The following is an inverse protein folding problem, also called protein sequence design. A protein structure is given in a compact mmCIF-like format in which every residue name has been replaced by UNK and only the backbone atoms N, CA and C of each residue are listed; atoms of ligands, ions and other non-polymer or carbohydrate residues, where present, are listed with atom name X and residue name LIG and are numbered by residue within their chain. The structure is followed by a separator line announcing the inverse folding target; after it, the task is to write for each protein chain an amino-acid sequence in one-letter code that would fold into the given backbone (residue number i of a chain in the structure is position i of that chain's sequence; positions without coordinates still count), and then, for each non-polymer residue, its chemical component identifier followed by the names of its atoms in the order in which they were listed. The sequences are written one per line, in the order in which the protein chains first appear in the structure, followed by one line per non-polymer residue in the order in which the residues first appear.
data_IF_190315015706
#
_entry.id   IF_190315015706
#
_cell.length_a   1.000
_cell.length_b   1.000
_cell.length_c   1.000
_cell.angle_alpha   90.00
_cell.angle_beta   90.00
_cell.angle_gamma   90.00
#
_symmetry.space_group_name_H-M   'P 1'
#
loop_
_entity.id
_entity.type
_entity.pdbx_description
1 polymer ?
#
# COMPACT_ATOMS: atom_id res chain seq x y z
N UNK A 1 -13.45 15.95 -8.98
CA UNK A 1 -13.68 17.20 -10.51
C UNK A 1 -14.67 16.91 -11.03
N UNK A 2 -15.21 15.89 -12.05
CA UNK A 2 -16.25 16.54 -12.99
C UNK A 2 -17.27 17.22 -11.83
N UNK A 3 -18.08 16.96 -10.74
CA UNK A 3 -17.95 17.47 -9.81
C UNK A 3 -18.06 18.33 -8.80
N UNK A 4 -16.99 18.79 -9.07
CA UNK A 4 -16.49 20.46 -8.27
C UNK A 4 -15.84 19.93 -7.34
N UNK A 5 -15.87 18.81 -6.40
CA UNK A 5 -15.12 18.14 -5.19
C UNK A 5 -13.68 17.90 -5.35
N UNK A 6 -13.03 18.43 -4.24
CA UNK A 6 -12.12 17.80 -3.61
C UNK A 6 -11.62 15.96 -4.37
N UNK A 7 -10.39 15.90 -5.02
CA UNK A 7 -10.18 14.76 -5.08
C UNK A 7 -10.03 13.60 -4.24
N UNK A 8 -9.10 14.22 -2.77
CA UNK A 8 -9.06 13.89 -1.71
C UNK A 8 -9.82 13.04 -1.23
N UNK A 9 -11.39 13.47 -1.23
CA UNK A 9 -12.81 12.99 -0.63
C UNK A 9 -12.58 11.73 -2.08
N UNK A 10 -12.70 11.44 -2.97
CA UNK A 10 -12.67 10.60 -4.10
C UNK A 10 -11.75 9.52 -3.77
N UNK A 11 -10.11 9.84 -3.29
CA UNK A 11 -9.26 9.28 -2.88
C UNK A 11 -9.84 8.58 -1.93
N UNK A 12 -10.27 9.10 -0.37
CA UNK A 12 -10.45 8.47 0.61
C UNK A 12 -11.71 7.65 0.55
N UNK A 13 -12.75 7.68 -0.54
CA UNK A 13 -13.66 6.75 -0.20
C UNK A 13 -13.16 4.98 -1.36
N UNK A 14 -12.44 5.64 -2.10
CA UNK A 14 -11.96 4.05 -2.57
C UNK A 14 -10.66 3.76 -1.35
N UNK A 15 -10.57 4.47 -0.78
CA UNK A 15 -9.14 3.67 0.08
C UNK A 15 -10.25 2.94 1.45
N UNK A 16 -11.52 3.75 1.37
CA UNK A 16 -12.10 2.98 2.48
C UNK A 16 -12.90 1.90 1.84
N UNK A 17 -13.10 1.54 0.62
CA UNK A 17 -13.90 0.29 0.29
C UNK A 17 -13.19 -0.59 -0.85
N UNK A 18 -11.86 -0.33 -1.04
CA UNK A 18 -11.11 -0.95 -1.77
C UNK A 18 -11.00 -2.22 -1.16
N UNK A 19 -10.65 -3.85 -1.26
CA UNK A 19 -10.04 -4.71 -0.76
C UNK A 19 -8.58 -4.72 -1.03
N UNK A 20 -8.29 -4.64 -2.17
CA UNK A 20 -6.41 -4.53 -2.54
C UNK A 20 -6.20 -3.08 -2.62
N UNK A 21 -6.89 -1.96 -1.33
CA UNK A 21 -6.58 -0.55 -1.31
C UNK A 21 -5.04 -0.75 -0.67
N UNK A 22 -4.31 -0.16 -1.91
CA UNK A 22 -2.73 0.80 -1.55
C UNK A 22 -2.72 2.15 -1.30
N UNK A 23 -2.09 2.39 -0.49
CA UNK A 23 -2.49 4.19 0.09
C UNK A 23 -1.29 4.70 -1.27
N UNK A 24 -0.14 3.98 -1.97
CA UNK A 24 0.89 4.87 -2.48
C UNK A 24 -0.09 4.92 -4.00
N UNK A 25 -0.47 4.12 -4.62
CA UNK A 25 -1.48 3.24 -5.75
C UNK A 25 -2.51 4.27 -5.80
N UNK A 26 -3.70 3.73 -5.03
CA UNK A 26 -4.66 4.85 -4.76
C UNK A 26 -4.59 6.63 -4.82
N UNK A 27 -3.26 6.81 -4.13
CA UNK A 27 -3.73 8.55 -4.43
C UNK A 27 -2.82 8.56 -5.54
N UNK A 28 -1.61 8.47 -6.41
CA UNK A 28 -1.53 8.51 -7.49
C UNK A 28 -2.19 8.59 -8.78
N UNK A 29 -3.04 7.71 -8.29
CA UNK A 29 -4.34 7.60 -9.42
C UNK A 29 -4.92 9.13 -9.30
N UNK A 30 -5.34 9.05 -8.23
CA UNK A 30 -6.03 9.88 -7.98
C UNK A 30 -5.35 11.34 -8.23
N UNK A 31 -4.20 11.66 -8.61
CA UNK A 31 -3.82 12.83 -8.82
C UNK A 31 -2.75 13.12 -9.81
N UNK A 32 -3.17 11.97 -10.74
CA UNK A 32 -3.61 11.70 -12.26
C UNK A 32 -4.62 12.30 -13.00
N UNK A 33 -5.99 11.95 -11.88
CA UNK A 33 -7.55 12.22 -12.35
C UNK A 33 -7.14 13.23 -12.15
N UNK A 34 -7.04 13.96 -11.20
CA UNK A 34 -7.15 15.37 -11.16
C UNK A 34 -5.99 16.61 -11.77
N UNK A 35 -4.86 15.88 -12.80
CA UNK A 35 -3.88 16.52 -13.26
C UNK A 35 -2.85 16.97 -12.91
N UNK A 36 -2.83 16.72 -11.53
CA UNK A 36 -1.38 17.05 -10.49
C UNK A 36 -0.18 16.37 -10.81
N UNK A 37 -0.57 15.02 -11.28
CA UNK A 37 0.51 14.17 -11.32
C UNK A 37 1.63 14.49 -12.75
N UNK A 38 0.97 14.53 -13.44
CA UNK A 38 1.51 15.06 -14.99
C UNK A 38 1.04 16.11 -15.95
N UNK A 39 1.47 17.09 -15.29
CA UNK A 39 1.41 18.59 -15.28
C UNK A 39 0.57 18.99 -16.95
N UNK A 40 -0.93 19.27 -16.76
CA UNK A 40 -1.66 19.41 -17.93
C UNK A 40 -2.49 18.29 -18.44
N UNK A 41 -2.19 17.01 -17.88
CA UNK A 41 -2.80 16.11 -18.31
C UNK A 41 -3.96 15.54 -16.64
N UNK A 42 -5.00 15.43 -17.82
CA UNK A 42 -6.60 15.34 -16.26
C UNK A 42 -7.16 14.15 -16.82
N UNK A 43 -7.84 13.32 -15.99
CA UNK A 43 -9.14 12.33 -16.88
C UNK A 43 -10.31 13.15 -16.44
N UNK A 44 -11.45 13.46 -17.14
CA UNK A 44 -12.56 13.89 -17.26
C UNK A 44 -13.36 12.84 -17.67
N UNK A 45 -14.38 12.70 -16.38
CA UNK A 45 -15.65 11.41 -16.80
C UNK A 45 -16.33 11.76 -17.63
N UNK A 46 -16.58 11.75 -18.98
CA UNK A 46 -18.09 11.93 -20.30
C UNK A 46 -19.10 11.00 -20.02
N UNK A 47 -19.87 11.55 -19.97
CA UNK A 47 -21.14 10.66 -20.19
C UNK A 47 -20.93 9.41 -22.09
N UNK A 48 -20.06 9.59 -22.50
CA UNK A 48 -20.02 8.60 -23.73
C UNK A 48 -19.29 7.97 -23.15
N UNK A 49 -17.92 7.67 -22.06
CA UNK A 49 -17.36 6.91 -21.65
C UNK A 49 -18.18 6.25 -20.60
N UNK A 50 -19.23 6.35 -19.63
CA UNK A 50 -19.76 6.04 -18.68
C UNK A 50 -20.47 4.79 -19.27
N UNK A 51 -21.13 5.42 -20.61
CA UNK A 51 -22.45 4.92 -21.64
C UNK A 51 -21.81 3.31 -22.11
N UNK A 52 -20.32 3.50 -22.34
CA UNK A 52 -19.40 2.62 -23.15
C UNK A 52 -19.28 1.29 -22.11
N UNK A 53 -18.15 1.85 -21.10
CA UNK A 53 -17.87 1.29 -20.03
C UNK A 53 -19.10 0.17 -19.23
N UNK A 54 -19.77 1.05 -19.44
CA UNK A 54 -21.30 -0.02 -18.05
C UNK A 54 -22.32 -0.49 -19.04
N UNK A 55 -22.05 -0.64 -20.48
CA UNK A 55 -23.00 -1.07 -21.31
C UNK A 55 -24.16 -0.58 -21.41
N UNK A 56 -24.24 0.94 -21.70
CA UNK A 56 -25.34 1.38 -21.76
C UNK A 56 -26.19 1.40 -20.20
N UNK A 57 -25.72 0.98 -18.92
CA UNK A 57 -26.74 0.54 -18.12
C UNK A 57 -26.58 2.52 -17.33
N UNK A 58 -25.57 2.70 -17.56
CA UNK A 58 -25.49 4.63 -17.24
C UNK A 58 -25.45 5.32 -17.99
N UNK A 59 -25.82 6.66 -17.92
CA UNK A 59 -25.50 7.90 -19.11
C UNK A 59 -26.31 9.15 -18.57
N UNK A 60 -24.93 9.54 -17.63
CA UNK A 60 -25.20 10.68 -16.80
C UNK A 60 -24.55 12.11 -17.46
N UNK A 61 -26.18 13.09 -17.50
CA UNK A 61 -26.87 14.57 -17.86
C UNK A 61 -26.02 15.23 -16.66
N UNK A 62 -25.50 16.63 -17.17
CA UNK A 62 -25.18 17.81 -16.12
C UNK A 62 -23.61 17.35 -16.18
N UNK A 63 -22.59 16.62 -16.64
CA UNK A 63 -21.20 16.20 -16.25
C UNK A 63 -20.64 17.45 -16.84
N UNK A 64 -19.41 18.10 -15.90
CA UNK A 64 -18.46 19.42 -16.39
C UNK A 64 -17.50 18.77 -17.52
N UNK A 65 -17.71 19.03 -18.83
CA UNK A 65 -17.14 18.57 -20.06
C UNK A 65 -15.70 19.67 -20.41
N UNK A 66 -16.04 20.74 -19.65
CA UNK A 66 -14.84 21.60 -19.52
C UNK A 66 -14.26 22.04 -18.09
N UNK A 67 -13.56 20.76 -17.11
CA UNK A 67 -13.44 21.03 -16.37
C UNK A 67 -11.59 21.18 -16.41
N UNK A 68 -10.28 22.03 -15.72
CA UNK A 68 -9.59 22.41 -16.02
C UNK A 68 -8.42 21.01 -14.90
N UNK A 69 -7.35 20.96 -15.55
CA UNK A 69 -6.46 20.36 -14.64
C UNK A 69 -6.45 21.36 -13.23
N UNK A 70 -6.23 20.66 -12.26
CA UNK A 70 -6.16 21.49 -10.94
C UNK A 70 -4.46 22.01 -11.34
N UNK A 71 -4.34 23.34 -10.78
CA UNK A 71 -2.79 24.04 -10.80
C UNK A 71 -2.15 23.91 -8.91
N UNK A 72 -1.84 22.74 -8.80
CA UNK A 72 -1.28 23.06 -7.24
C UNK A 72 -0.04 23.85 -7.55
N UNK A 73 0.40 24.98 -6.82
CA UNK A 73 1.54 25.63 -6.92
C UNK A 73 2.11 24.51 -5.78
N UNK A 74 2.40 24.03 -5.42
CA UNK A 74 3.33 22.79 -4.62
C UNK A 74 3.98 21.79 -5.39
N UNK A 75 5.46 21.70 -5.56
CA UNK A 75 6.28 21.29 -6.04
C UNK A 75 6.56 20.50 -4.39
N UNK A 76 5.32 19.24 -5.28
CA UNK A 76 6.20 17.69 -4.27
C UNK A 76 7.55 17.21 -4.04
N UNK A 77 8.03 17.25 -3.33
CA UNK A 77 9.39 17.07 -3.00
C UNK A 77 9.46 15.60 -3.34
N UNK A 78 10.17 15.01 -4.37
CA UNK A 78 10.61 13.61 -5.00
C UNK A 78 11.54 13.57 -3.67
N UNK A 79 11.18 12.74 -2.68
CA UNK A 79 12.12 12.35 -1.29
C UNK A 79 12.80 10.68 -2.02
N UNK A 80 13.72 10.91 -1.15
CA UNK A 80 14.09 8.99 -1.34
C UNK A 80 13.58 8.37 0.03
N UNK A 81 12.94 7.29 0.27
CA UNK A 81 13.23 6.48 1.40
C UNK A 81 14.50 6.40 2.03
N UNK A 82 14.25 7.36 3.70
CA UNK A 82 15.62 7.20 4.01
C UNK A 82 15.52 6.24 5.06
N UNK A 83 15.22 4.59 4.60
CA UNK A 83 15.27 3.87 5.08
C UNK A 83 16.41 2.55 4.93
N UNK A 84 16.87 1.99 6.34
CA UNK A 84 17.56 0.70 5.95
C UNK A 84 16.95 -0.08 5.82
N UNK A 85 16.97 -1.04 4.40
CA UNK A 85 16.17 -2.38 4.67
C UNK A 85 17.34 -3.25 4.62
N UNK A 86 17.60 -4.36 5.26
CA UNK A 86 17.95 -5.64 5.26
C UNK A 86 17.07 -6.74 5.08
N UNK A 87 17.62 -7.61 4.78
CA UNK A 87 17.35 -9.00 3.89
C UNK A 87 17.18 -10.10 4.91
N UNK A 88 18.20 -9.28 5.67
CA UNK A 88 18.77 -10.77 6.83
C UNK A 88 17.46 -10.43 8.38
N UNK A 89 17.09 -11.40 8.85
CA UNK A 89 16.90 -11.77 10.33
C UNK A 89 18.15 -11.22 11.28
N UNK A 90 17.40 -10.37 12.01
CA UNK A 90 18.07 -9.63 13.30
C UNK A 90 17.71 -10.22 14.38
N UNK A 91 16.20 -9.98 14.67
CA UNK A 91 15.36 -10.15 15.79
C UNK A 91 14.67 -11.78 15.89
N UNK A 92 14.17 -12.50 16.76
CA UNK A 92 13.59 -13.87 16.81
C UNK A 92 12.03 -13.39 16.70
N UNK A 93 11.74 -12.42 16.71
CA UNK A 93 9.91 -12.05 16.37
C UNK A 93 9.59 -11.51 15.06
N UNK A 94 8.88 -11.42 14.04
CA UNK A 94 8.83 -11.11 12.94
C UNK A 94 7.13 -10.16 13.19
N UNK A 95 7.31 -9.14 12.53
CA UNK A 95 5.60 -8.69 12.53
C UNK A 95 5.38 -8.55 11.31
N UNK A 96 3.94 -8.90 10.63
CA UNK A 96 3.35 -8.79 9.18
C UNK A 96 2.26 -7.96 9.26
N UNK A 97 1.98 -7.72 8.16
CA UNK A 97 0.68 -6.99 8.14
C UNK A 97 -0.10 -7.21 6.91
N UNK A 98 -1.66 -7.01 6.61
CA UNK A 98 -2.12 -7.42 5.79
C UNK A 98 -2.08 -7.07 4.08
N UNK A 99 -0.65 -6.36 3.94
CA UNK A 99 -0.67 -5.51 2.80
C UNK A 99 0.59 -6.74 2.21
N UNK A 100 1.14 -7.41 2.79
CA UNK A 100 2.35 -8.77 2.19
C UNK A 100 2.15 -9.53 3.45
N UNK A 101 1.56 -10.89 2.26
CA UNK A 101 1.42 -12.13 3.02
C UNK A 101 1.70 -12.78 2.18
N UNK A 102 2.78 -12.99 0.81
CA UNK A 102 3.30 -14.01 -0.09
C UNK A 102 4.18 -14.74 1.30
N UNK A 103 4.36 -16.15 1.69
CA UNK A 103 4.64 -17.32 1.53
C UNK A 103 5.16 -18.10 1.12
N UNK A 104 4.87 -18.35 -0.04
CA UNK A 104 5.53 -18.98 -1.26
C UNK A 104 6.85 -19.30 -1.30
N UNK A 105 7.42 -20.17 -1.20
CA UNK A 105 9.46 -20.17 -1.54
C UNK A 105 9.75 -19.40 -0.89
N UNK A 106 9.38 -19.07 0.66
CA UNK A 106 10.09 -18.43 1.81
C UNK A 106 9.82 -19.30 2.82
N UNK A 107 9.30 -20.57 3.31
CA UNK A 107 9.40 -21.21 4.12
C UNK A 107 10.19 -21.50 5.42
N UNK A 108 11.48 -21.91 5.10
CA UNK A 108 12.84 -21.65 5.75
C UNK A 108 13.13 -19.77 6.10
N UNK A 109 12.72 -18.90 5.67
CA UNK A 109 12.46 -17.62 6.53
C UNK A 109 11.46 -17.66 7.16
N UNK A 110 10.44 -17.91 6.77
CA UNK A 110 9.47 -17.39 8.17
C UNK A 110 9.74 -18.87 9.29
N UNK A 111 9.57 -20.26 9.09
CA UNK A 111 10.73 -20.84 10.24
C UNK A 111 11.88 -20.76 11.11
N UNK A 112 12.44 -19.86 10.43
CA UNK A 112 13.54 -19.21 11.20
C UNK A 112 13.34 -18.67 12.41
N UNK A 113 11.86 -17.70 12.28
CA UNK A 113 11.81 -16.93 13.81
C UNK A 113 10.51 -17.62 14.89
N UNK A 114 11.12 -17.00 16.00
CA UNK A 114 10.02 -17.98 17.07
C UNK A 114 8.56 -17.44 17.52
N UNK A 115 8.34 -16.17 16.33
CA UNK A 115 7.04 -15.62 16.83
C UNK A 115 6.78 -15.20 15.44
N UNK A 116 5.72 -15.09 15.56
CA UNK A 116 5.04 -14.44 14.30
C UNK A 116 4.17 -13.69 14.36
N UNK A 117 3.78 -12.28 14.08
CA UNK A 117 2.96 -11.57 14.54
C UNK A 117 2.20 -10.92 13.45
N UNK A 118 0.75 -11.83 13.53
CA UNK A 118 0.15 -11.08 12.05
C UNK A 118 -0.76 -9.10 12.61
N UNK A 119 -0.44 -8.57 12.38
CA UNK A 119 -1.47 -7.37 12.65
C UNK A 119 -2.19 -6.73 12.01
N UNK A 120 -3.51 -6.37 12.60
CA UNK A 120 -4.39 -5.58 11.57
C UNK A 120 -4.70 -4.56 12.12
N UNK A 121 -4.62 -3.62 11.59
CA UNK A 121 -4.91 -2.11 12.69
C UNK A 121 -6.49 -1.72 12.49
N UNK A 122 -6.93 -1.29 13.67
CA UNK A 122 -8.28 -0.79 13.69
C UNK A 122 -8.24 -0.02 13.17
N UNK A 123 -9.91 0.71 13.02
CA UNK A 123 -10.42 1.71 12.33
C UNK A 123 -9.92 2.80 13.31
N UNK A 124 -9.90 2.61 14.99
CA UNK A 124 -9.19 3.71 15.78
C UNK A 124 -7.56 3.88 15.44
N UNK A 125 -6.87 3.20 14.97
CA UNK A 125 -5.32 3.20 14.49
C UNK A 125 -5.33 3.71 13.41
N UNK A 126 -5.95 4.11 12.36
CA UNK A 126 -5.95 4.88 11.50
C UNK A 126 -6.82 6.04 11.03
N UNK A 127 -6.27 6.87 9.92
CA UNK A 127 -7.00 7.98 9.89
C UNK A 127 -7.80 8.25 8.55
N UNK A 128 -7.92 7.18 7.97
CA UNK A 128 -9.03 6.69 6.88
C UNK A 128 -9.33 5.32 7.62
N UNK A 129 -10.87 5.48 7.70
CA UNK A 129 -11.42 4.45 8.65
C UNK A 129 -11.86 3.46 7.43
N UNK A 130 -11.38 2.22 7.18
CA UNK A 130 -12.04 1.12 6.39
C UNK A 130 -13.47 0.59 6.65
N UNK A 131 -14.49 -0.08 5.60
CA UNK A 131 -15.59 -0.43 5.78
C UNK A 131 -15.28 -1.96 6.29
N UNK A 132 -16.60 -2.36 6.86
CA UNK A 132 -16.43 -3.59 7.84
C UNK A 132 -15.92 -4.84 6.87
N UNK A 133 -16.49 -4.51 5.78
CA UNK A 133 -16.37 -5.51 4.56
C UNK A 133 -14.81 -5.82 4.56
N UNK A 134 -14.17 -4.62 4.33
CA UNK A 134 -12.64 -4.22 4.20
C UNK A 134 -11.84 -5.07 5.33
N UNK A 135 -12.33 -4.55 6.21
CA UNK A 135 -11.94 -4.87 7.28
C UNK A 135 -11.60 -7.14 7.61
N UNK A 136 -13.21 -7.51 7.58
CA UNK A 136 -13.09 -8.67 7.37
C UNK A 136 -12.37 -9.21 6.71
N UNK A 137 -12.45 -8.68 5.51
CA UNK A 137 -11.55 -9.66 4.21
C UNK A 137 -9.90 -9.47 4.60
N UNK A 138 -9.21 -8.55 5.03
CA UNK A 138 -8.20 -8.11 5.40
C UNK A 138 -7.91 -9.40 6.67
N UNK A 139 -8.74 -9.58 7.92
CA UNK A 139 -8.95 -10.40 8.84
C UNK A 139 -8.70 -11.91 8.58
N UNK A 140 -9.44 -11.56 7.09
CA UNK A 140 -9.47 -13.43 6.84
C UNK A 140 -8.12 -13.58 6.46
N UNK A 141 -7.87 -12.85 5.43
CA UNK A 141 -6.33 -13.15 4.91
C UNK A 141 -5.11 -13.47 6.05
N UNK A 142 -4.88 -12.70 6.87
CA UNK A 142 -4.58 -12.73 7.84
C UNK A 142 -4.76 -14.22 8.79
N UNK A 143 -5.45 -14.52 8.87
CA UNK A 143 -6.30 -15.96 9.59
C UNK A 143 -6.12 -16.76 8.70
N UNK A 144 -5.92 -16.84 7.11
CA UNK A 144 -5.58 -18.10 6.14
C UNK A 144 -4.07 -18.22 6.65
N UNK A 145 -3.50 -17.23 6.40
CA UNK A 145 -1.87 -17.17 6.61
C UNK A 145 -1.40 -17.74 8.05
N UNK A 146 -2.01 -17.77 8.89
CA UNK A 146 -2.13 -18.06 10.20
C UNK A 146 -2.18 -20.25 10.01
N UNK A 147 -2.81 -20.32 9.27
CA UNK A 147 -3.06 -21.91 8.95
C UNK A 147 -1.76 -22.40 8.17
N UNK A 148 -1.05 -21.47 7.70
CA UNK A 148 0.29 -22.19 6.98
C UNK A 148 1.36 -22.48 8.20
N UNK A 149 1.67 -20.87 8.91
CA UNK A 149 2.91 -20.48 9.83
C UNK A 149 2.36 -21.36 11.45
N UNK A 150 2.86 -22.52 11.66
CA UNK A 150 2.22 -23.13 13.20
C UNK A 150 2.93 -21.79 14.37
N UNK A 151 4.20 -21.07 14.12
CA UNK A 151 4.14 -20.25 14.81
C UNK A 151 3.92 -18.61 14.62
N UNK A 152 2.65 -18.34 14.15
CA UNK A 152 2.22 -17.26 13.86
C UNK A 152 1.06 -17.05 14.78
N UNK A 153 0.70 -15.78 15.30
CA UNK A 153 -0.45 -15.60 16.15
C UNK A 153 -0.81 -14.12 15.47
N UNK A 154 -2.74 -14.32 15.62
CA UNK A 154 -3.02 -12.76 15.43
C UNK A 154 -2.88 -12.05 16.77
N UNK A 155 -2.42 -11.02 16.41
CA UNK A 155 -1.96 -9.94 17.78
C UNK A 155 -3.06 -8.55 17.67
N UNK A 156 -3.15 -7.91 18.58
CA UNK A 156 -3.51 -6.66 18.22
C UNK A 156 -2.53 -5.86 18.48
N UNK A 157 -2.78 -4.48 17.80
CA UNK A 157 -1.61 -3.35 17.23
C UNK A 157 -0.72 -2.84 19.02
N UNK A 158 -1.48 -2.99 19.99
CA UNK A 158 -1.32 -2.87 21.04
C UNK A 158 -0.03 -4.05 21.67
N UNK A 159 -0.18 -4.74 21.09
CA UNK A 159 1.07 -5.82 21.53
C UNK A 159 2.52 -5.22 21.03
N UNK A 160 2.50 -4.67 20.01
CA UNK A 160 3.79 -4.27 19.16
C UNK A 160 4.34 -2.89 20.26
N UNK A 161 3.46 -2.45 20.31
CA UNK A 161 3.75 -0.95 21.75
C UNK A 161 4.82 -1.95 22.97
N UNK A 162 4.54 -3.37 23.46
CA UNK A 162 5.01 -3.73 24.57
C UNK A 162 6.75 -4.75 24.64
N UNK A 163 6.83 -4.17 22.88
CA UNK A 163 7.95 -5.05 22.22
C UNK A 163 9.37 -3.87 22.23
N UNK A 164 10.46 -4.43 22.05
CA UNK A 164 11.73 -3.35 22.78
C UNK A 164 12.29 -3.92 21.33
N UNK A 165 12.14 -4.95 20.76
CA UNK A 165 12.44 -5.08 19.42
C UNK A 165 11.96 -5.83 18.57
N UNK A 166 12.18 -5.87 17.19
CA UNK A 166 11.38 -7.21 16.35
C UNK A 166 11.80 -6.65 14.94
N UNK A 167 11.96 -7.73 14.27
CA UNK A 167 11.85 -7.82 12.87
C UNK A 167 10.61 -7.40 12.08
N UNK A 168 10.49 -6.62 11.08
CA UNK A 168 9.10 -6.17 10.39
C UNK A 168 9.27 -6.42 9.04
N UNK A 169 8.35 -7.41 8.09
CA UNK A 169 7.88 -7.28 6.67
C UNK A 169 7.47 -5.96 6.54
N UNK A 170 8.82 -4.85 5.24
CA UNK A 170 8.52 -3.50 5.23
C UNK A 170 7.30 -3.61 4.44
N UNK A 171 6.40 -3.25 5.33
CA UNK A 171 4.80 -2.52 4.54
C UNK A 171 4.46 -1.79 3.72
N UNK A 172 5.41 -1.08 3.27
CA UNK A 172 5.58 -0.34 2.15
C UNK A 172 5.26 1.04 2.67
N UNK A 173 4.38 2.32 1.88
CA UNK A 173 3.32 3.76 2.36
C UNK A 173 2.64 3.13 2.52
N UNK A 174 1.76 4.06 4.13
CA UNK A 174 0.59 3.88 4.54
C UNK A 174 0.75 4.08 6.03
N UNK A 175 -0.21 3.66 6.38
CA UNK A 175 -0.98 3.76 8.01
C UNK A 175 -0.13 2.35 8.81
N UNK A 176 0.45 1.45 7.85
CA UNK A 176 1.09 0.61 8.52
C UNK A 176 2.65 1.22 8.91
N UNK A 177 2.78 1.60 7.88
CA UNK A 177 4.38 2.16 8.33
C UNK A 177 4.44 3.30 9.04
N UNK A 178 3.36 3.83 9.05
CA UNK A 178 3.27 5.20 9.80
C UNK A 178 3.17 4.95 11.48
N UNK A 179 2.46 3.89 11.87
CA UNK A 179 1.94 3.13 13.13
C UNK A 179 3.35 2.34 13.30
N UNK A 180 4.07 1.78 12.56
CA UNK A 180 5.23 1.09 13.02
C UNK A 180 6.50 2.52 13.78
N UNK A 181 6.48 3.47 12.40
CA UNK A 181 7.16 4.88 12.87
C UNK A 181 6.91 5.14 13.91
N UNK A 182 5.37 5.38 14.80
CA UNK A 182 5.39 5.82 15.85
C UNK A 182 5.57 4.94 17.06
N UNK A 183 5.27 3.33 17.06
CA UNK A 183 5.94 2.85 18.11
C UNK A 183 7.46 2.88 18.11
N UNK A 184 7.95 3.07 17.12
CA UNK A 184 9.72 2.90 17.06
C UNK A 184 10.37 4.78 17.77
N UNK A 185 9.12 5.83 17.52
CA UNK A 185 9.56 6.65 18.01
C UNK A 185 9.36 6.56 19.51
N UNK A 186 7.50 6.51 19.95
CA UNK A 186 7.25 6.86 21.40
C UNK A 186 7.88 5.47 22.41
N UNK A 187 8.16 4.66 21.75
CA UNK A 187 8.95 3.16 22.75
C UNK A 187 10.32 2.94 22.35
N UNK A 188 11.27 3.60 21.94
CA UNK A 188 12.26 3.60 21.37
C UNK A 188 12.32 2.25 21.01
N UNK A 189 11.34 1.71 20.15
CA UNK A 189 11.79 -0.05 19.63
C UNK A 189 12.83 -0.27 18.78
N UNK A 190 13.40 -1.31 18.56
CA UNK A 190 14.40 -1.29 16.88
C UNK A 190 13.76 -2.35 16.35
N UNK A 191 13.38 -1.51 15.37
CA UNK A 191 12.39 -2.29 14.58
C UNK A 191 13.54 -2.38 13.22
N UNK A 192 13.57 -3.49 12.78
CA UNK A 192 14.45 -3.89 11.33
C UNK A 192 13.74 -4.47 10.26
N UNK A 193 13.83 -3.47 9.32
CA UNK A 193 12.41 -3.65 8.27
C UNK A 193 13.37 -4.63 7.53
N UNK A 194 12.49 -5.96 7.02
CA UNK A 194 13.24 -6.92 6.01
C UNK A 194 12.23 -6.40 4.73
N UNK A 195 13.09 -6.72 3.26
CA UNK A 195 12.72 -6.40 2.39
C UNK A 195 13.35 -7.41 1.69
N UNK A 196 12.82 -7.66 0.39
CA UNK A 196 12.99 -9.00 -0.37
C UNK A 196 14.30 -8.14 -1.60
N UNK A 197 14.81 -8.63 -2.26
CA UNK A 197 16.07 -8.37 -3.39
C UNK A 197 14.91 -8.23 -4.32
N UNK A 198 14.26 -8.63 -4.44
CA UNK A 198 13.11 -8.59 -5.62
C UNK A 198 12.57 -6.85 -5.29
N UNK A 199 12.32 -6.44 -4.36
CA UNK A 199 12.14 -5.43 -4.38
C UNK A 199 12.81 -4.15 -4.54
N UNK A 200 13.76 -4.70 -3.59
CA UNK A 200 14.95 -3.49 -3.89
C UNK A 200 15.42 -3.45 -5.38
N UNK A 201 15.51 -4.25 -6.23
CA UNK A 201 15.89 -4.27 -7.30
C UNK A 201 14.95 -3.67 -8.43
N UNK A 202 13.48 -4.00 -7.94
CA UNK A 202 12.19 -3.16 -8.69
C UNK A 202 12.63 -1.71 -8.36
N UNK A 203 12.45 -1.31 -7.48
CA UNK A 203 13.02 0.31 -6.96
C UNK A 203 13.94 1.27 -7.84
N UNK A 204 14.95 0.74 -8.14
CA UNK A 204 15.78 1.27 -9.15
C UNK A 204 14.82 1.43 -10.27
N UNK A 205 14.57 0.92 -10.81
CA UNK A 205 13.55 0.91 -12.41
C UNK A 205 12.20 2.12 -11.67
N UNK A 206 11.65 2.26 -10.83
CA UNK A 206 10.60 2.58 -10.70
C UNK A 206 10.77 4.27 -10.64
N UNK A 207 11.51 5.64 -10.89
CA UNK A 207 11.76 6.56 -10.71
C UNK A 207 11.34 7.55 -11.66
N UNK A 208 11.07 6.64 -12.55
CA UNK A 208 10.69 7.07 -14.01
C UNK A 208 9.04 7.22 -14.36
N UNK A 209 8.55 6.21 -13.74
CA UNK A 209 6.91 6.23 -13.66
C UNK A 209 6.50 4.59 -14.39
N UNK A 210 5.71 4.45 -14.41
CA UNK A 210 5.23 2.94 -15.21
C UNK A 210 5.67 2.62 -16.59
N UNK A 211 5.62 2.87 -17.84
CA UNK A 211 6.28 2.74 -18.96
C UNK A 211 7.68 2.79 -18.78
N UNK A 212 7.81 3.35 -17.75
CA UNK A 212 9.88 3.23 -17.57
C UNK A 212 10.27 1.78 -17.51
N UNK A 213 9.42 1.34 -16.30
CA UNK A 213 9.66 0.38 -14.92
C UNK A 213 8.91 -1.35 -16.33
N UNK A 214 7.93 -0.69 -17.00
CA UNK A 214 7.39 -2.10 -18.30
C UNK A 214 8.17 -2.75 -19.20
N UNK A 215 9.33 -1.40 -19.39
CA UNK A 215 10.84 -1.63 -20.20
C UNK A 215 11.54 -2.88 -19.70
N UNK A 216 11.44 -2.70 -18.22
CA UNK A 216 12.82 -3.22 -17.56
C UNK A 216 11.66 -4.85 -17.23
N UNK A 217 10.92 -5.22 -17.21
CA UNK A 217 10.31 -6.50 -16.37
C UNK A 217 10.60 -7.67 -17.78
N UNK A 218 11.04 -7.66 -18.38
CA UNK A 218 11.43 -9.13 -19.17
C UNK A 218 13.21 -9.49 -18.36
N UNK A 219 13.59 -8.47 -17.77
CA UNK A 219 14.96 -8.47 -17.26
C UNK A 219 14.78 -8.83 -16.02
N UNK A 220 13.86 -8.09 -14.97
CA UNK A 220 13.49 -9.05 -13.81
C UNK A 220 13.00 -9.88 -13.78
N UNK A 221 11.91 -10.61 -14.39
CA UNK A 221 11.71 -11.99 -14.90
C UNK A 221 12.79 -12.58 -14.69
N UNK A 222 13.41 -12.98 -16.14
CA UNK A 222 15.17 -13.21 -15.85
C UNK A 222 15.60 -13.48 -15.12
N UNK A 223 15.88 -13.00 -14.07
CA UNK A 223 17.01 -12.42 -12.91
C UNK A 223 16.66 -13.27 -11.63
N UNK A 224 15.01 -13.31 -11.65
CA UNK A 224 14.33 -13.91 -10.46
C UNK A 224 14.09 -15.32 -11.09
N UNK A 225 13.57 -15.70 -12.07
CA UNK A 225 13.74 -17.07 -12.77
C UNK A 225 12.34 -17.41 -12.81
N UNK A 226 11.64 -16.35 -13.08
CA UNK A 226 9.88 -16.00 -13.69
C UNK A 226 9.68 -16.58 -14.68
#
# INVERSE_FOLDING_TARGET
FTLGLPWQLGAEFFMKYLLDGDAASNTLSWRWVAGIQTKGKHYIARSSNISKFTNGRFNPVGLNAHAEPLNEEKEYLKGSLNLTFNETKKHNTLVMFENDLWLEGRENFYESYENIFLILLTNADRKIELDEKVLAFKKKALSDVQTYLDNSSLESPEKLQQLNLFDAVYPSLGENLDFLREVQKTNNTDINFITREEDIFCWEFSNKGFFNFKKNIPDILKKFSY
#
